data_IF_210157412867
#
_entry.id   IF_210157412867
#
_cell.length_a   1.000
_cell.length_b   1.000
_cell.length_c   1.000
_cell.angle_alpha   90.00
_cell.angle_beta   90.00
_cell.angle_gamma   90.00
#
_symmetry.space_group_name_H-M   'P 1'
#
loop_
_entity.id
_entity.type
_entity.pdbx_description
1 polymer ?
#
# COMPACT_ATOMS: atom_id res chain seq x y z
N UNK A 1 -35.95 -51.57 -47.20
CA UNK A 1 -35.18 -52.59 -46.16
C UNK A 1 -33.98 -51.32 -45.32
N UNK A 2 -34.43 -49.90 -45.38
CA UNK A 2 -33.29 -48.19 -45.11
C UNK A 2 -33.66 -48.15 -44.10
N UNK A 3 -35.09 -47.73 -43.61
CA UNK A 3 -35.52 -46.46 -42.95
C UNK A 3 -35.35 -47.43 -41.16
N UNK A 4 -35.52 -48.59 -41.21
CA UNK A 4 -34.99 -48.66 -39.46
C UNK A 4 -33.65 -48.68 -39.16
N UNK A 5 -32.56 -48.56 -40.43
CA UNK A 5 -30.95 -48.29 -39.70
C UNK A 5 -31.11 -46.62 -39.11
N UNK A 6 -31.63 -45.73 -39.95
CA UNK A 6 -31.98 -44.51 -39.88
C UNK A 6 -32.30 -44.13 -38.57
N UNK A 7 -33.15 -44.93 -38.02
CA UNK A 7 -34.14 -43.97 -36.62
C UNK A 7 -32.97 -44.69 -35.45
N UNK A 8 -32.36 -45.88 -35.62
CA UNK A 8 -31.87 -46.83 -34.92
C UNK A 8 -30.82 -45.37 -34.57
N UNK A 9 -29.95 -44.97 -35.85
CA UNK A 9 -28.76 -43.82 -35.70
C UNK A 9 -29.08 -42.74 -34.90
N UNK A 10 -29.81 -42.05 -34.88
CA UNK A 10 -31.14 -41.04 -34.90
C UNK A 10 -31.19 -40.89 -33.12
N UNK A 11 -31.68 -41.76 -32.80
CA UNK A 11 -31.46 -42.44 -31.02
C UNK A 11 -30.22 -42.50 -30.26
N UNK A 12 -29.55 -43.19 -30.87
CA UNK A 12 -27.89 -43.22 -30.15
C UNK A 12 -27.16 -41.93 -30.33
N UNK A 13 -27.28 -40.69 -31.03
CA UNK A 13 -26.95 -39.96 -31.21
C UNK A 13 -27.66 -38.72 -30.77
N UNK A 14 -28.83 -38.34 -30.06
CA UNK A 14 -29.82 -37.99 -29.54
C UNK A 14 -29.65 -38.63 -28.11
N UNK A 15 -29.21 -39.98 -27.61
CA UNK A 15 -28.60 -40.31 -26.19
C UNK A 15 -27.52 -39.84 -25.95
N UNK A 16 -26.33 -39.56 -26.86
CA UNK A 16 -24.85 -39.45 -26.15
C UNK A 16 -24.97 -37.88 -26.20
N UNK A 17 -26.03 -37.32 -27.11
CA UNK A 17 -26.04 -35.48 -27.04
C UNK A 17 -26.51 -35.06 -25.68
N UNK A 18 -27.69 -35.83 -25.67
CA UNK A 18 -28.22 -35.54 -24.25
C UNK A 18 -27.34 -36.11 -23.20
N UNK A 19 -26.52 -37.35 -22.76
CA UNK A 19 -25.72 -37.76 -21.99
C UNK A 19 -24.67 -36.23 -21.73
N UNK A 20 -23.90 -35.86 -22.47
CA UNK A 20 -22.71 -34.94 -22.57
C UNK A 20 -23.54 -33.58 -22.23
N UNK A 21 -24.35 -33.29 -22.77
CA UNK A 21 -25.33 -32.24 -22.44
C UNK A 21 -25.39 -32.45 -20.47
N UNK A 22 -26.12 -33.08 -19.99
CA UNK A 22 -25.81 -33.67 -18.05
C UNK A 22 -24.73 -33.37 -17.77
N UNK A 23 -23.89 -34.08 -18.57
CA UNK A 23 -22.10 -34.02 -18.00
C UNK A 23 -21.76 -32.31 -17.49
N UNK A 24 -21.92 -31.56 -18.66
CA UNK A 24 -21.62 -30.52 -18.85
C UNK A 24 -22.14 -29.45 -17.58
N UNK A 25 -23.18 -30.08 -16.86
CA UNK A 25 -24.19 -28.96 -16.14
C UNK A 25 -24.18 -29.48 -14.87
N UNK A 26 -23.21 -30.73 -14.35
CA UNK A 26 -22.67 -30.00 -13.34
C UNK A 26 -22.07 -28.65 -12.84
N UNK A 27 -22.88 -27.91 -11.80
CA UNK A 27 -22.27 -26.58 -11.37
C UNK A 27 -20.84 -27.22 -10.80
N UNK A 28 -19.63 -26.41 -11.14
CA UNK A 28 -18.37 -27.04 -10.17
C UNK A 28 -18.84 -25.83 -9.21
N UNK A 29 -19.50 -26.40 -8.49
CA UNK A 29 -19.65 -25.99 -6.75
C UNK A 29 -17.63 -26.09 -6.31
N UNK A 30 -17.15 -24.94 -6.93
CA UNK A 30 -16.09 -24.50 -6.36
C UNK A 30 -16.30 -24.97 -5.00
N UNK A 31 -15.17 -25.88 -4.24
CA UNK A 31 -15.45 -26.20 -2.66
C UNK A 31 -14.19 -24.78 -2.47
N UNK A 32 -14.94 -23.59 -2.23
CA UNK A 32 -14.55 -22.66 -1.69
C UNK A 32 -13.36 -23.37 -0.63
N UNK A 33 -12.12 -23.33 -0.35
CA UNK A 33 -11.50 -24.51 0.63
C UNK A 33 -11.48 -23.60 2.00
N UNK A 34 -12.04 -24.89 2.96
CA UNK A 34 -12.40 -24.05 4.36
C UNK A 34 -11.34 -23.61 4.49
N UNK A 35 -10.95 -21.95 4.37
CA UNK A 35 -9.91 -21.38 4.62
C UNK A 35 -9.20 -20.91 6.13
N UNK A 36 -8.89 -21.85 6.53
CA UNK A 36 -8.79 -21.51 8.29
C UNK A 36 -7.79 -20.68 8.35
N UNK A 37 -8.04 -19.53 8.90
CA UNK A 37 -6.93 -18.77 9.61
C UNK A 37 -6.16 -19.35 10.36
N UNK A 38 -4.89 -19.18 10.68
CA UNK A 38 -3.95 -19.71 12.01
C UNK A 38 -4.20 -18.53 12.39
N UNK A 39 -3.78 -19.20 13.81
CA UNK A 39 -4.25 -18.18 15.40
C UNK A 39 -2.77 -18.07 16.00
N UNK A 40 -2.35 -17.45 17.17
CA UNK A 40 -1.17 -17.74 17.92
C UNK A 40 -1.55 -18.28 18.91
N UNK A 41 -1.14 -18.83 19.95
CA UNK A 41 -1.64 -19.58 21.05
C UNK A 41 -1.83 -19.05 21.99
N UNK A 42 -2.63 -17.69 21.71
CA UNK A 42 -2.99 -16.59 23.07
C UNK A 42 -4.47 -16.75 22.28
N UNK A 43 -4.97 -17.03 20.69
CA UNK A 43 -6.06 -17.72 20.25
C UNK A 43 -6.26 -16.10 19.48
N UNK A 44 -5.30 -14.97 18.90
CA UNK A 44 -5.39 -14.17 17.99
C UNK A 44 -5.25 -14.96 16.75
N UNK A 45 -5.80 -13.77 15.98
CA UNK A 45 -5.23 -14.25 14.57
C UNK A 45 -3.19 -14.17 14.42
N UNK A 46 -3.32 -14.79 13.56
CA UNK A 46 -1.79 -15.05 13.27
C UNK A 46 -1.40 -13.60 12.15
N UNK A 47 -0.86 -12.70 12.50
CA UNK A 47 -0.67 -11.94 11.02
C UNK A 47 1.00 -12.58 10.86
N UNK A 48 1.86 -13.01 11.75
CA UNK A 48 3.15 -13.43 11.30
C UNK A 48 3.57 -13.25 9.85
N UNK A 49 4.75 -12.42 9.18
CA UNK A 49 4.59 -13.02 7.84
C UNK A 49 5.24 -11.82 7.31
N UNK A 50 5.52 -11.77 5.70
CA UNK A 50 6.08 -10.81 4.93
C UNK A 50 4.67 -10.77 4.19
N UNK A 51 4.43 -8.92 3.95
CA UNK A 51 3.47 -8.53 3.48
C UNK A 51 3.69 -7.58 2.15
N UNK A 52 2.95 -7.50 1.61
CA UNK A 52 3.26 -6.12 0.73
C UNK A 52 1.89 -5.47 0.19
N UNK A 53 1.57 -4.20 -0.39
CA UNK A 53 0.81 -3.56 -1.13
C UNK A 53 1.09 -3.81 -2.39
N UNK A 54 0.35 -4.73 -2.86
CA UNK A 54 0.52 -4.42 -4.39
C UNK A 54 -0.63 -3.32 -5.10
N UNK A 55 0.29 -2.56 -5.82
CA UNK A 55 -1.05 -0.69 -6.66
C UNK A 55 -0.02 0.24 -6.21
N UNK A 56 -0.68 1.55 -6.74
CA UNK A 56 -0.01 2.70 -7.36
C UNK A 56 -0.34 3.74 -6.19
N UNK A 57 -0.83 3.38 -4.87
CA UNK A 57 -0.84 3.90 -3.95
C UNK A 57 0.01 5.12 -3.07
N UNK A 58 1.41 4.73 -3.50
CA UNK A 58 2.53 5.55 -3.35
C UNK A 58 2.77 6.58 -3.83
N UNK A 59 2.48 6.24 -5.29
CA UNK A 59 2.01 7.71 -6.59
C UNK A 59 1.15 8.54 -6.20
N UNK A 60 -0.02 8.21 -5.95
CA UNK A 60 -1.01 8.68 -5.75
C UNK A 60 -2.53 8.28 -4.88
N UNK A 61 -2.66 8.26 -3.95
CA UNK A 61 -3.81 7.63 -3.13
C UNK A 61 -5.21 7.76 -3.80
N UNK A 62 -5.56 8.73 -4.61
CA UNK A 62 -6.31 8.76 -5.50
C UNK A 62 -6.44 8.78 -6.84
N UNK A 63 -7.60 8.18 -7.63
CA UNK A 63 -7.77 7.93 -8.76
C UNK A 63 -6.63 8.82 -10.01
N UNK A 64 -5.85 8.07 -10.48
CA UNK A 64 -5.03 8.72 -11.54
C UNK A 64 -4.86 8.20 -13.03
N UNK A 65 -4.56 9.11 -14.24
CA UNK A 65 -4.06 8.35 -15.25
C UNK A 65 -2.35 7.80 -15.28
N UNK A 66 -2.60 6.84 -15.97
CA UNK A 66 -1.24 6.88 -16.60
C UNK A 66 -0.86 7.97 -17.27
N UNK A 67 0.70 8.31 -17.06
CA UNK A 67 1.37 9.74 -17.12
C UNK A 67 2.98 9.92 -17.20
N UNK A 68 3.56 10.71 -17.89
CA UNK A 68 5.04 10.18 -18.75
C UNK A 68 5.46 10.99 -16.71
N UNK A 69 6.78 10.52 -16.58
CA UNK A 69 7.43 10.40 -15.20
C UNK A 69 8.39 12.22 -15.71
N UNK A 70 9.00 12.51 -14.85
CA UNK A 70 10.07 13.69 -14.99
C UNK A 70 10.60 13.85 -16.22
N UNK A 71 11.02 12.35 -16.36
CA UNK A 71 12.53 12.28 -17.63
C UNK A 71 11.42 11.80 -18.95
N UNK A 72 11.62 12.61 -19.66
CA UNK A 72 9.89 11.85 -21.40
C UNK A 72 11.29 10.84 -21.76
N UNK A 73 12.63 10.92 -22.11
CA UNK A 73 13.22 10.56 -22.97
C UNK A 73 13.31 8.87 -22.45
N UNK A 74 13.58 8.56 -21.39
CA UNK A 74 12.86 6.96 -20.65
C UNK A 74 11.84 6.14 -20.97
N UNK A 75 10.58 7.07 -21.33
CA UNK A 75 9.46 6.75 -22.28
C UNK A 75 8.66 6.00 -20.91
N UNK A 76 8.41 4.62 -20.83
CA UNK A 76 7.08 4.23 -20.52
C UNK A 76 8.27 3.47 -19.16
N UNK A 77 9.51 3.48 -19.23
CA UNK A 77 10.49 3.08 -17.94
C UNK A 77 10.11 3.68 -16.86
N UNK A 78 10.10 5.30 -16.90
CA UNK A 78 9.91 6.19 -15.91
C UNK A 78 8.61 6.42 -15.50
N UNK A 79 7.18 6.22 -16.42
CA UNK A 79 5.99 6.91 -16.22
C UNK A 79 5.42 6.61 -15.20
N UNK A 80 4.81 7.66 -14.69
CA UNK A 80 3.88 7.41 -13.45
C UNK A 80 2.74 6.21 -13.96
N UNK A 81 2.59 4.97 -13.94
CA UNK A 81 1.65 3.65 -14.32
C UNK A 81 -0.02 4.30 -13.13
N UNK A 82 -1.01 4.11 -14.57
CA UNK A 82 -2.46 4.44 -14.16
C UNK A 82 -2.49 3.66 -12.68
N UNK A 83 -3.82 4.12 -11.77
CA UNK A 83 -4.01 3.70 -10.52
C UNK A 83 -5.63 4.08 -10.32
N UNK A 84 -6.38 3.09 -9.47
CA UNK A 84 -7.37 3.19 -8.97
C UNK A 84 -7.54 3.93 -7.76
N UNK A 85 -8.22 4.70 -7.15
CA UNK A 85 -8.03 5.32 -5.59
C UNK A 85 -8.40 4.39 -4.99
N UNK A 86 -7.79 4.41 -3.56
CA UNK A 86 -7.62 3.45 -2.60
C UNK A 86 -8.32 4.50 -1.05
N UNK A 87 -8.89 5.98 -1.57
CA UNK A 87 -9.63 6.60 -0.82
C UNK A 87 -10.83 6.28 -1.15
N UNK A 88 -11.60 6.15 0.14
CA UNK A 88 -13.19 6.10 0.12
C UNK A 88 -13.92 6.99 -0.49
N UNK A 89 -14.80 7.00 -1.80
CA UNK A 89 -15.41 8.26 -2.23
C UNK A 89 -14.13 9.01 -3.18
N UNK A 90 -13.12 8.88 -3.40
CA UNK A 90 -12.01 9.06 -4.06
C UNK A 90 -12.07 10.88 -4.24
N UNK A 91 -12.29 11.04 -2.64
CA UNK A 91 -11.71 12.24 -1.94
C UNK A 91 -10.97 13.06 -0.84
N UNK A 92 -10.01 13.53 -1.27
CA UNK A 92 -9.36 13.81 0.27
C UNK A 92 -9.79 15.36 0.32
N UNK A 93 -10.40 15.71 2.17
CA UNK A 93 -11.25 16.61 2.50
C UNK A 93 -10.27 17.48 2.92
N UNK A 94 -9.58 17.92 1.93
CA UNK A 94 -8.16 19.24 2.25
C UNK A 94 -9.33 20.74 2.80
N UNK A 95 -8.55 20.95 3.44
CA UNK A 95 -9.02 22.71 4.10
C UNK A 95 -8.31 23.89 2.53
N UNK A 96 -8.97 25.09 2.71
CA UNK A 96 -9.02 25.51 1.36
C UNK A 96 -7.28 25.57 1.41
N UNK A 97 -6.29 26.08 2.06
CA UNK A 97 -5.17 26.52 2.31
C UNK A 97 -4.67 25.22 2.24
N UNK A 98 -4.74 24.20 2.83
CA UNK A 98 -3.74 22.86 2.20
C UNK A 98 -4.00 22.34 1.05
N UNK A 99 -5.20 22.21 0.40
CA UNK A 99 -5.48 22.31 -0.98
C UNK A 99 -4.62 22.72 -2.10
N UNK A 100 -3.76 24.18 -1.40
CA UNK A 100 -3.04 24.78 -2.44
C UNK A 100 -1.52 24.62 -2.34
N UNK A 101 -1.31 23.87 -0.85
CA UNK A 101 0.06 23.41 -0.36
C UNK A 101 0.27 21.66 -1.08
N UNK A 102 -0.58 21.14 -0.83
CA UNK A 102 -0.80 19.37 -1.84
C UNK A 102 -0.19 19.85 -3.02
N UNK A 103 -1.06 21.03 -3.81
CA UNK A 103 -0.58 21.03 -5.51
C UNK A 103 0.42 21.34 -5.93
N UNK A 104 1.24 22.70 -4.60
CA UNK A 104 2.93 22.91 -4.52
C UNK A 104 3.99 22.01 -4.42
N UNK A 105 3.15 20.88 -3.57
CA UNK A 105 4.02 19.70 -3.11
C UNK A 105 4.74 18.69 -4.47
N UNK A 106 2.97 18.79 -5.20
CA UNK A 106 3.19 17.91 -6.31
C UNK A 106 4.20 18.19 -7.40
N UNK A 107 4.04 19.92 -7.59
CA UNK A 107 4.68 20.03 -8.35
C UNK A 107 6.20 20.03 -8.08
N UNK A 108 6.87 20.22 -7.29
CA UNK A 108 7.95 20.11 -6.40
C UNK A 108 8.62 18.76 -6.24
N UNK A 109 7.35 17.26 -6.42
CA UNK A 109 7.97 16.51 -5.75
C UNK A 109 9.36 15.86 -5.57
N UNK A 110 9.96 16.12 -6.41
CA UNK A 110 11.17 15.34 -7.16
C UNK A 110 12.64 16.14 -6.16
N UNK A 111 12.27 17.32 -5.54
CA UNK A 111 12.82 17.97 -4.37
C UNK A 111 12.53 18.20 -3.23
N UNK A 112 11.23 18.05 -2.60
CA UNK A 112 10.41 18.06 -1.66
C UNK A 112 10.12 16.95 -0.84
N UNK A 113 9.45 15.79 -1.90
CA UNK A 113 8.99 14.62 -1.34
C UNK A 113 10.28 14.12 -0.10
N UNK A 114 9.94 13.69 0.90
CA UNK A 114 10.97 13.15 2.49
C UNK A 114 11.57 11.62 1.40
N UNK A 115 10.46 11.23 0.56
CA UNK A 115 11.33 9.71 0.06
C UNK A 115 12.37 10.04 -0.64
N UNK A 116 12.30 10.62 -1.38
CA UNK A 116 13.80 11.18 -2.72
C UNK A 116 15.01 11.68 -1.70
N UNK A 117 14.79 12.47 -0.20
CA UNK A 117 15.28 12.59 0.34
C UNK A 117 15.81 11.14 1.52
N UNK A 118 15.31 10.33 1.18
CA UNK A 118 15.86 8.81 2.04
C UNK A 118 15.59 8.98 3.60
N UNK A 119 14.30 9.92 3.69
CA UNK A 119 14.33 9.93 5.32
C UNK A 119 12.75 8.71 5.20
N UNK A 120 12.74 8.54 6.32
CA UNK A 120 11.75 7.85 6.96
C UNK A 120 10.21 7.93 6.33
N UNK A 121 9.66 7.17 5.71
CA UNK A 121 8.06 7.68 5.39
C UNK A 121 6.66 7.89 6.15
N UNK A 122 7.00 7.71 7.27
CA UNK A 122 5.85 7.58 8.10
C UNK A 122 4.90 6.67 7.99
N UNK A 123 3.75 6.82 8.80
CA UNK A 123 2.34 5.93 8.40
C UNK A 123 1.22 6.90 8.03
N UNK A 124 0.49 6.36 7.32
CA UNK A 124 0.66 5.11 6.79
C UNK A 124 1.12 4.40 5.83
N UNK A 125 2.49 5.43 5.08
CA UNK A 125 2.91 5.74 3.96
C UNK A 125 3.75 4.24 4.15
N UNK A 126 4.72 3.93 4.96
CA UNK A 126 4.98 2.71 4.95
C UNK A 126 4.38 1.62 4.67
N UNK A 127 3.42 1.17 4.57
CA UNK A 127 2.53 -0.29 4.58
C UNK A 127 2.27 0.01 2.85
N UNK A 128 2.37 0.66 2.28
CA UNK A 128 2.05 0.43 0.98
C UNK A 128 2.80 1.09 -0.03
N UNK A 129 4.43 1.68 0.59
CA UNK A 129 5.34 1.78 -0.64
C UNK A 129 5.86 0.34 -1.22
N UNK A 130 5.97 0.04 -2.40
CA UNK A 130 6.21 -0.64 -3.02
C UNK A 130 7.47 -1.85 -2.29
N UNK A 131 7.49 -1.85 -1.44
CA UNK A 131 8.69 -2.30 -0.84
C UNK A 131 7.67 -3.37 -0.09
N UNK A 132 8.30 -5.27 0.77
CA UNK A 132 7.62 -5.69 1.67
C UNK A 132 8.08 -5.39 3.10
N UNK A 133 7.23 -5.38 4.17
CA UNK A 133 7.12 -5.33 5.44
C UNK A 133 6.82 -6.68 6.07
N UNK A 134 7.44 -6.79 6.88
CA UNK A 134 7.47 -8.12 8.18
C UNK A 134 6.62 -7.42 9.36
N UNK A 135 5.85 -8.01 9.80
CA UNK A 135 5.04 -8.36 10.84
C UNK A 135 5.32 -9.47 11.85
N UNK A 136 5.64 -9.08 12.65
CA UNK A 136 6.17 -10.17 14.16
C UNK A 136 5.37 -10.31 15.56
N UNK A 137 4.11 -11.01 15.56
CA UNK A 137 3.72 -10.46 17.00
C UNK A 137 4.54 -11.25 18.01
N UNK A 138 5.18 -10.87 18.96
CA UNK A 138 6.13 -11.14 20.21
C UNK A 138 5.86 -11.88 21.03
N UNK A 139 6.24 -12.78 22.17
CA UNK A 139 5.48 -13.36 23.09
C UNK A 139 5.09 -12.66 24.53
N UNK A 140 5.40 -11.31 24.32
CA UNK A 140 5.08 -10.25 25.46
C UNK A 140 4.00 -9.37 24.46
N UNK A 141 2.75 -9.81 23.93
CA UNK A 141 2.29 -8.99 23.37
C UNK A 141 2.52 -8.11 22.32
N UNK A 142 3.35 -7.59 22.51
CA UNK A 142 3.62 -6.08 21.33
C UNK A 142 4.19 -6.87 20.12
N UNK A 143 3.40 -5.91 18.86
CA UNK A 143 4.10 -6.50 17.82
C UNK A 143 4.71 -5.61 16.98
N UNK A 144 6.07 -5.78 16.27
CA UNK A 144 7.01 -5.59 15.49
C UNK A 144 6.61 -4.80 13.72
N UNK A 145 6.55 -4.27 13.85
CA UNK A 145 6.83 -4.33 12.23
C UNK A 145 7.96 -3.29 11.42
N UNK A 146 8.69 -4.42 10.80
CA UNK A 146 9.72 -3.89 10.03
C UNK A 146 9.44 -3.88 8.80
N UNK A 147 10.09 -2.50 8.19
CA UNK A 147 9.51 -2.42 6.75
C UNK A 147 11.24 -2.40 5.55
N UNK A 148 11.22 -2.45 4.83
CA UNK A 148 11.81 -2.78 3.72
C UNK A 148 12.58 -1.57 3.50
N UNK A 149 11.60 -0.61 2.56
CA UNK A 149 12.05 0.39 2.97
C UNK A 149 12.74 1.64 4.05
N UNK A 150 14.11 1.95 3.68
CA UNK A 150 14.90 2.90 4.66
C UNK A 150 14.68 2.01 6.19
N UNK A 151 14.81 0.71 5.75
CA UNK A 151 15.19 -0.07 6.98
C UNK A 151 13.79 0.44 8.25
N UNK A 152 12.79 0.69 7.79
CA UNK A 152 12.23 1.67 9.12
C UNK A 152 11.47 0.24 9.36
N UNK A 153 11.08 1.12 11.26
CA UNK A 153 10.78 -0.13 12.14
C UNK A 153 10.05 0.83 13.41
N UNK A 154 8.69 -0.10 13.47
CA UNK A 154 7.99 0.44 14.45
C UNK A 154 7.33 -0.80 15.25
N UNK A 155 6.79 -0.35 17.04
CA UNK A 155 6.79 -1.30 17.91
C UNK A 155 5.26 -0.90 18.19
N UNK A 156 4.59 -1.78 17.52
CA UNK A 156 2.92 -1.67 18.25
C UNK A 156 2.86 -1.84 19.98
N UNK A 157 2.60 -1.06 21.02
CA UNK A 157 2.00 -1.40 22.12
C UNK A 157 1.19 -1.76 22.37
N UNK A 158 0.37 -3.12 22.72
CA UNK A 158 -0.47 -3.55 22.85
C UNK A 158 -1.36 -3.05 24.48
N UNK A 159 -0.48 -2.72 25.08
CA UNK A 159 -0.63 -1.69 26.70
C UNK A 159 -0.50 -0.49 26.14
N UNK A 160 -1.69 -0.15 27.24
CA UNK A 160 -1.94 1.60 27.31
C UNK A 160 -0.21 2.56 27.37
N UNK A 161 -0.35 3.21 26.83
CA UNK A 161 0.86 3.75 26.85
C UNK A 161 0.93 5.44 27.35
N UNK A 162 2.16 6.18 27.60
CA UNK A 162 1.51 7.84 27.55
C UNK A 162 2.14 8.45 26.32
N UNK A 163 1.35 9.56 26.25
CA UNK A 163 1.67 10.07 24.81
C UNK A 163 3.25 10.45 24.71
N UNK A 164 3.91 10.17 23.67
CA UNK A 164 5.39 10.40 23.12
C UNK A 164 5.90 11.93 24.00
N UNK A 165 6.76 11.78 24.21
CA UNK A 165 7.23 13.09 24.61
C UNK A 165 7.67 14.45 23.89
N UNK A 166 8.04 13.87 22.71
CA UNK A 166 8.32 14.44 21.21
C UNK A 166 7.44 13.28 20.15
N UNK A 167 7.76 14.35 18.67
CA UNK A 167 7.28 14.09 18.34
C UNK A 167 8.00 13.04 16.97
N UNK A 168 7.66 11.92 16.39
CA UNK A 168 8.98 11.43 15.76
C UNK A 168 8.13 11.39 13.33
N UNK A 169 9.03 10.94 12.84
CA UNK A 169 8.72 10.51 11.89
C UNK A 169 7.54 9.04 11.80
N UNK A 170 7.62 8.06 12.35
CA UNK A 170 7.26 6.75 12.44
C UNK A 170 5.58 7.04 13.66
N UNK A 171 5.85 7.87 14.33
CA UNK A 171 4.67 8.14 15.52
C UNK A 171 4.90 7.11 16.26
N UNK A 172 4.10 6.75 17.57
CA UNK A 172 3.68 6.08 18.79
C UNK A 172 2.91 5.28 18.37
N UNK A 173 2.73 4.15 18.54
CA UNK A 173 1.87 3.23 17.91
C UNK A 173 1.06 2.61 18.88
N UNK A 174 0.11 2.26 19.67
CA UNK A 174 -0.66 1.42 20.55
C UNK A 174 -1.70 0.24 19.51
N UNK A 175 -1.30 -0.78 20.40
CA UNK A 175 -2.48 -1.74 19.65
C UNK A 175 -3.63 -1.87 20.33
N UNK A 176 -4.36 -2.39 19.73
CA UNK A 176 -5.93 -3.44 20.42
C UNK A 176 -6.12 -4.42 19.42
N UNK A 177 -7.00 -5.74 20.35
CA UNK A 177 -7.75 -6.27 19.81
C UNK A 177 -9.36 -5.95 19.53
N UNK A 178 -9.94 -5.63 18.65
CA UNK A 178 -11.37 -5.68 18.37
C UNK A 178 -11.81 -7.45 17.31
N UNK A 179 -12.16 -7.73 18.38
CA UNK A 179 -12.35 -9.52 17.60
C UNK A 179 -11.28 -9.74 16.96
N UNK A 180 -11.18 -10.10 15.98
CA UNK A 180 -10.16 -10.73 14.95
C UNK A 180 -9.75 -9.77 14.10
N UNK A 181 -9.95 -8.62 14.10
CA UNK A 181 -8.70 -7.03 13.81
C UNK A 181 -7.99 -7.04 14.49
N UNK A 182 -6.62 -6.14 14.46
CA UNK A 182 -6.14 -5.71 15.49
C UNK A 182 -5.84 -4.12 14.55
N UNK A 183 -6.50 -3.52 16.11
CA UNK A 183 -6.73 -2.30 15.59
C UNK A 183 -4.90 -1.16 16.23
N UNK A 184 -4.72 -0.28 15.48
CA UNK A 184 -3.47 0.52 15.87
C UNK A 184 -3.95 1.77 15.38
N UNK A 185 -3.59 2.74 16.85
CA UNK A 185 -3.65 3.87 16.91
C UNK A 185 -2.32 4.49 16.80
N UNK A 186 -1.57 5.67 16.02
CA UNK A 186 -0.37 6.36 16.02
C UNK A 186 -0.69 7.69 16.22
N UNK A 187 -0.33 8.19 17.11
CA UNK A 187 0.10 9.79 16.95
C UNK A 187 1.58 9.92 17.35
N UNK A 188 1.83 11.22 17.67
CA UNK A 188 3.22 12.24 17.70
C UNK A 188 4.03 12.17 16.47
N UNK A 189 3.64 12.38 15.43
CA UNK A 189 4.20 12.71 13.90
C UNK A 189 4.85 13.79 14.38
N UNK A 190 5.73 13.88 13.56
CA UNK A 190 6.45 15.28 13.18
C UNK A 190 5.27 15.46 11.70
N UNK A 191 5.79 17.35 11.30
CA UNK A 191 4.65 17.44 9.99
C UNK A 191 6.09 16.95 8.59
N UNK A 192 6.91 16.21 8.65
CA UNK A 192 8.08 16.02 7.86
C UNK A 192 7.59 14.77 7.02
N UNK A 193 6.78 13.74 6.93
CA UNK A 193 6.38 12.89 6.23
C UNK A 193 4.75 13.61 4.92
N UNK A 194 5.18 12.95 3.95
CA UNK A 194 3.78 12.84 2.76
C UNK A 194 3.17 11.26 2.97
N UNK A 195 1.90 11.04 2.58
CA UNK A 195 1.39 10.35 2.32
C UNK A 195 1.57 9.48 1.01
N UNK A 196 1.87 10.50 -0.22
CA UNK A 196 2.50 9.62 -1.52
C UNK A 196 3.54 11.30 -2.19
N UNK A 197 3.23 10.64 -3.54
CA UNK A 197 4.32 11.65 -4.28
C UNK A 197 3.64 12.44 -5.62
N UNK A 198 1.92 12.17 -5.04
CA UNK A 198 1.04 13.47 -5.61
C UNK A 198 0.88 14.75 -4.47
N UNK A 199 1.56 14.64 -3.81
CA UNK A 199 1.87 16.04 -2.29
C UNK A 199 0.92 15.59 -1.46
N UNK A 200 0.61 14.84 -0.87
CA UNK A 200 -0.52 14.69 0.34
C UNK A 200 0.08 14.77 1.37
N UNK A 201 -0.11 15.51 2.09
CA UNK A 201 0.61 16.12 3.37
C UNK A 201 -0.12 15.93 4.63
N UNK A 202 0.47 16.08 6.09
CA UNK A 202 -0.72 15.86 6.92
C UNK A 202 0.87 17.24 8.28
N UNK A 203 0.40 17.56 9.40
CA UNK A 203 0.87 18.09 10.02
C UNK A 203 0.87 17.46 11.45
N UNK A 204 1.64 17.91 12.25
CA UNK A 204 1.81 17.24 13.59
C UNK A 204 0.54 16.94 14.84
N UNK A 205 -0.51 17.32 13.81
CA UNK A 205 -1.81 16.81 15.07
C UNK A 205 -2.47 15.83 14.17
N UNK A 206 -1.65 14.75 13.08
CA UNK A 206 -2.22 13.60 12.73
C UNK A 206 -2.39 12.71 13.65
N UNK A 207 -3.27 12.12 13.37
CA UNK A 207 -4.16 11.00 14.42
C UNK A 207 -4.24 9.76 12.96
N UNK A 208 -3.60 8.66 13.41
CA UNK A 208 -3.97 7.53 12.19
C UNK A 208 -4.65 6.82 13.15
N UNK A 209 -5.69 5.83 12.64
CA UNK A 209 -6.13 4.54 13.43
C UNK A 209 -5.98 3.31 11.93
N UNK A 210 -5.42 2.73 11.95
CA UNK A 210 -5.09 1.77 11.08
C UNK A 210 -5.97 0.18 11.40
N UNK A 211 -6.65 -0.87 10.80
CA UNK A 211 -7.11 -1.87 11.06
C UNK A 211 -6.44 -3.13 9.92
N UNK A 212 -6.04 -4.07 10.19
CA UNK A 212 -5.83 -5.39 10.18
C UNK A 212 -6.57 -5.81 10.36
N UNK A 213 -7.35 -6.46 8.97
CA UNK A 213 -8.10 -7.83 9.52
C UNK A 213 -7.71 -8.76 8.69
N UNK A 214 -7.50 -10.45 8.97
CA UNK A 214 -6.86 -11.20 8.12
C UNK A 214 -7.95 -11.66 7.55
N UNK A 215 -8.38 -12.38 5.88
CA UNK A 215 -9.25 -12.59 5.54
C UNK A 215 -8.66 -13.96 4.65
N UNK A 216 -7.76 -14.29 4.57
CA UNK A 216 -7.46 -15.60 3.80
C UNK A 216 -5.76 -16.07 4.85
N UNK A 217 -5.21 -17.10 4.78
CA UNK A 217 -4.01 -17.26 4.58
C UNK A 217 -2.94 -16.52 3.92
N UNK A 218 -3.23 -15.49 3.14
CA UNK A 218 -2.51 -14.76 1.86
C UNK A 218 -3.02 -13.52 1.98
N UNK A 219 -4.25 -12.93 2.69
CA UNK A 219 -4.31 -11.92 2.56
C UNK A 219 -4.83 -11.23 3.92
N UNK A 220 -4.76 -9.78 3.70
CA UNK A 220 -4.90 -8.41 5.27
C UNK A 220 -5.78 -7.26 4.27
N UNK A 221 -6.64 -7.61 4.85
CA UNK A 221 -7.78 -6.17 4.48
C UNK A 221 -6.96 -5.09 5.58
N UNK A 222 -6.80 -4.37 4.96
CA UNK A 222 -5.87 -3.01 5.70
C UNK A 222 -6.82 -1.64 5.14
N UNK A 223 -7.44 -1.38 6.55
CA UNK A 223 -8.29 -0.22 6.31
C UNK A 223 -7.72 0.97 7.08
N UNK A 224 -7.33 2.35 7.06
CA UNK A 224 -6.67 3.26 7.72
C UNK A 224 -7.97 4.70 7.19
N UNK A 225 -8.14 5.15 9.16
CA UNK A 225 -8.80 6.34 9.22
C UNK A 225 -7.71 7.38 9.44
N UNK A 226 -7.79 8.38 8.35
CA UNK A 226 -6.80 9.63 8.82
C UNK A 226 -7.79 10.64 9.45
N UNK A 227 -6.90 11.25 10.88
CA UNK A 227 -7.67 12.33 11.32
C UNK A 227 -6.48 13.42 11.55
N UNK A 228 -6.64 14.70 11.02
CA UNK A 228 -5.89 16.17 10.67
C UNK A 228 -6.76 17.46 11.02
N UNK A 229 -7.36 17.88 12.06
CA UNK A 229 -8.26 19.16 11.67
C UNK A 229 -7.29 19.94 11.12
N UNK A 230 -6.11 20.26 11.70
CA UNK A 230 -5.27 21.71 10.73
C UNK A 230 -5.22 21.29 9.06
N UNK A 231 -5.20 20.11 8.91
CA UNK A 231 -5.29 20.01 7.08
C UNK A 231 -6.19 19.63 6.55
N UNK A 232 -7.09 18.69 7.39
CA UNK A 232 -8.42 18.50 6.67
C UNK A 232 -9.79 18.87 7.30
N UNK A 233 -10.88 18.92 6.57
CA UNK A 233 -12.11 19.30 7.11
C UNK A 233 -13.03 18.71 7.54
N UNK A 234 -12.86 17.09 7.82
CA UNK A 234 -13.39 15.70 8.09
C UNK A 234 -12.29 14.97 8.43
N UNK A 235 -12.37 13.27 9.25
CA UNK A 235 -11.66 12.50 8.66
C UNK A 235 -11.64 11.98 7.25
N UNK A 236 -11.05 11.05 6.65
CA UNK A 236 -11.12 10.88 5.48
C UNK A 236 -10.80 8.85 5.78
N UNK A 237 -10.80 8.00 4.55
CA UNK A 237 -9.99 6.83 4.39
C UNK A 237 -9.63 6.17 3.12
N UNK A 238 -8.46 5.35 4.11
CA UNK A 238 -8.32 4.26 2.86
C UNK A 238 -8.11 2.74 2.68
N UNK A 239 -8.47 2.36 1.93
CA UNK A 239 -8.42 0.66 1.98
C UNK A 239 -7.91 -0.11 0.87
N UNK A 240 -6.75 -1.07 1.38
CA UNK A 240 -6.43 -1.93 0.16
C UNK A 240 -5.85 -3.35 0.35
N UNK A 241 -5.87 -4.05 -0.19
CA UNK A 241 -5.61 -5.41 0.32
C UNK A 241 -3.99 -5.50 -0.02
N UNK A 242 -3.45 -6.35 1.41
CA UNK A 242 -1.89 -6.62 1.81
C UNK A 242 -1.71 -8.21 1.70
N UNK A 243 -0.79 -8.43 0.53
CA UNK A 243 -0.91 -9.90 -0.12
C UNK A 243 0.61 -10.65 0.87
N UNK A 244 0.68 -11.13 1.19
CA UNK A 244 1.65 -12.52 1.76
C UNK A 244 2.51 -12.66 1.08
N UNK A 245 3.91 -12.81 1.19
CA UNK A 245 4.73 -13.30 0.08
C UNK A 245 5.10 -14.37 0.52
N UNK A 246 4.66 -15.46 -0.75
CA UNK A 246 4.81 -17.03 -0.17
C UNK A 246 6.38 -17.77 -0.79
N UNK A 247 7.06 -16.96 -0.98
CA UNK A 247 8.66 -17.25 -1.52
C UNK A 247 9.04 -18.83 -0.33
N UNK A 248 9.30 -19.73 -0.53
CA UNK A 248 9.97 -20.55 0.70
C UNK A 248 11.04 -20.03 1.37
N UNK A 249 11.84 -18.75 1.09
CA UNK A 249 12.62 -17.93 1.55
C UNK A 249 12.51 -16.69 1.64
N UNK A 250 11.47 -15.96 1.50
CA UNK A 250 11.02 -14.80 1.90
C UNK A 250 11.74 -13.89 3.09
N UNK A 251 12.60 -12.92 2.85
CA UNK A 251 13.19 -11.99 3.63
C UNK A 251 12.91 -10.70 3.41
N UNK A 252 13.16 -9.52 4.34
CA UNK A 252 13.31 -8.24 3.76
C UNK A 252 14.66 -8.12 3.23
N UNK A 253 15.28 -7.44 2.09
CA UNK A 253 16.52 -7.14 1.63
C UNK A 253 17.04 -6.03 2.25
N UNK A 254 18.07 -5.95 2.10
CA UNK A 254 18.61 -4.83 2.27
C UNK A 254 18.93 -3.43 1.20
N UNK A 255 17.60 -2.62 2.22
CA UNK A 255 17.88 -1.19 1.74
C UNK A 255 19.17 -0.05 1.52
N UNK A 256 19.28 0.36 0.37
CA UNK A 256 20.13 1.25 0.21
C UNK A 256 19.50 2.23 -0.46
N UNK A 257 19.32 3.53 0.30
CA UNK A 257 18.80 4.85 -0.19
C UNK A 257 19.55 5.67 -1.03
N UNK A 258 19.86 6.30 -2.16
CA UNK A 258 20.86 7.29 -2.47
C UNK A 258 19.59 8.90 -2.68
N UNK A 259 19.99 9.88 -2.06
CA UNK A 259 19.27 11.09 -2.12
C UNK A 259 19.14 11.38 -3.27
N UNK A 260 17.42 12.16 -3.63
CA UNK A 260 17.80 12.38 -5.17
C UNK A 260 18.69 11.60 -6.62
N UNK A 261 18.31 10.21 -6.10
CA UNK A 261 19.08 9.36 -7.34
C UNK A 261 18.41 9.83 -8.82
N UNK A 262 16.99 10.07 -8.60
CA UNK A 262 16.14 10.13 -9.80
C UNK A 262 17.10 11.56 -10.55
N UNK A 263 17.10 12.51 -9.94
CA UNK A 263 17.76 13.66 -10.20
C UNK A 263 19.29 13.35 -10.68
N UNK A 264 20.05 12.68 -9.57
CA UNK A 264 21.13 12.86 -10.20
C UNK A 264 21.57 11.86 -11.47
N UNK A 265 20.55 10.55 -11.55
CA UNK A 265 20.41 9.94 -12.61
C UNK A 265 20.16 10.56 -14.29
N UNK A 266 18.75 11.50 -13.92
CA UNK A 266 18.35 11.65 -15.07
C UNK A 266 18.19 13.07 -15.26
N UNK A 267 18.23 14.39 -14.15
CA UNK A 267 17.70 15.55 -14.18
C UNK A 267 18.72 15.92 -15.51
N UNK A 268 20.00 15.23 -15.86
CA UNK A 268 19.97 16.14 -16.99
C UNK A 268 19.93 15.88 -18.17
N UNK A 269 18.93 15.14 -18.51
CA UNK A 269 17.50 14.53 -19.75
C UNK A 269 16.55 15.25 -19.51
N UNK A 270 16.08 16.14 -19.00
CA UNK A 270 15.36 16.95 -18.60
C UNK A 270 15.16 18.11 -19.81
N UNK A 271 13.53 18.18 -20.63
CA UNK A 271 13.56 19.42 -21.04
C UNK A 271 13.50 20.44 -20.31
N UNK A 272 14.29 21.71 -20.30
CA UNK A 272 14.48 22.49 -20.19
C UNK A 272 13.13 23.50 -20.83
N UNK A 273 12.15 23.74 -19.77
CA UNK A 273 11.29 24.39 -19.87
C UNK A 273 11.83 26.10 -19.37
N UNK A 274 11.79 26.99 -20.44
CA UNK A 274 12.70 28.44 -20.43
C UNK A 274 12.90 28.98 -19.16
N UNK A 275 12.11 29.04 -17.96
CA UNK A 275 12.26 28.96 -16.74
C UNK A 275 13.25 28.21 -15.71
N UNK A 276 13.44 27.43 -15.87
CA UNK A 276 13.76 26.69 -15.18
C UNK A 276 15.33 26.37 -14.55
N UNK A 277 15.23 27.47 -13.59
CA UNK A 277 16.50 27.31 -13.23
C UNK A 277 17.66 26.31 -12.60
N UNK A 278 18.37 25.92 -12.80
CA UNK A 278 18.84 24.78 -12.96
C UNK A 278 19.76 24.24 -11.25
N UNK A 279 19.40 22.85 -10.88
CA UNK A 279 19.11 22.52 -9.51
C UNK A 279 20.76 23.17 -9.13
N UNK A 280 21.12 24.07 -8.86
CA UNK A 280 22.44 24.07 -7.60
C UNK A 280 23.09 22.63 -7.05
N UNK A 281 23.50 21.74 -7.99
CA UNK A 281 23.95 20.80 -6.95
C UNK A 281 25.08 20.99 -6.39
N UNK A 282 24.54 20.91 -4.73
CA UNK A 282 25.93 21.88 -4.10
C UNK A 282 26.94 20.44 -3.85
N UNK A 283 28.30 20.97 -4.27
CA UNK A 283 29.05 20.62 -4.89
C UNK A 283 29.88 20.07 -3.22
N UNK A 284 28.88 18.64 -3.13
CA UNK A 284 29.72 17.61 -1.57
C UNK A 284 30.97 17.46 -2.15
N UNK A 285 31.92 18.59 -1.28
CA UNK A 285 33.61 18.04 -1.10
C UNK A 285 34.09 16.83 -0.22
N UNK A 286 33.79 15.37 -0.64
CA UNK A 286 34.52 15.13 0.10
C UNK A 286 35.65 14.95 1.08
N UNK A 287 36.18 15.14 2.00
CA UNK A 287 37.65 15.17 2.70
C UNK A 287 38.05 14.26 1.80
#
# INVERSE_FOLDING_TARGET
MNWLKGVSIAVVSAGLALGISQMVRQPVEGQVPDVRISRTADGKPDLNGIWQAMGTAHWDLQDHHARSGPVLELGATAAVPAGLSVVEGNEIPYQPWAAARKKENYENWLSRDPEVKCYLPGIPRATYMPYPFQILQTHNNDILMAYEYASASRIIKMAKTEPPPVDTWMGQSTGRWDGDTLVVDTIGFNDQTWFDRAGNFHSEALHVTERFTRKSPHLLDYEVTIEDPKVFTRPWKIRMPLYRRQDQNAQLMEFKCVEFVEELMYGQLRKKTGDEKPFAAARVRWP
#
